data_IF_120913441700
#
_entry.id   IF_120913441700
#
_cell.length_a   1.000
_cell.length_b   1.000
_cell.length_c   1.000
_cell.angle_alpha   90.00
_cell.angle_beta   90.00
_cell.angle_gamma   90.00
#
_symmetry.space_group_name_H-M   'P 1'
#
loop_
_entity.id
_entity.type
_entity.pdbx_description
1 polymer ?
#
# COMPACT_ATOMS: atom_id res chain seq x y z
N UNK A 1 30.52 6.51 -8.74
CA UNK A 1 29.41 4.62 -8.66
C UNK A 1 27.73 5.30 -9.01
N UNK A 2 27.39 4.61 -9.82
CA UNK A 2 26.37 4.93 -10.04
C UNK A 2 25.03 4.12 -9.42
N UNK A 3 24.40 5.34 -9.20
CA UNK A 3 23.29 4.90 -8.37
C UNK A 3 22.12 4.87 -9.16
N UNK A 4 21.43 4.02 -8.83
CA UNK A 4 19.98 4.10 -10.13
C UNK A 4 18.67 3.77 -8.96
N UNK A 5 18.23 4.88 -8.97
CA UNK A 5 16.74 4.87 -7.88
C UNK A 5 15.95 4.40 -8.85
N UNK A 6 14.75 3.89 -8.35
CA UNK A 6 13.59 3.02 -8.83
C UNK A 6 12.29 3.80 -8.03
N UNK A 7 11.35 4.59 -8.55
CA UNK A 7 10.28 5.13 -8.08
C UNK A 7 8.98 3.97 -8.31
N UNK A 8 8.21 3.78 -7.49
CA UNK A 8 6.83 3.39 -7.77
C UNK A 8 6.23 4.26 -8.37
N UNK A 9 5.74 3.82 -9.86
CA UNK A 9 4.79 4.49 -10.68
C UNK A 9 3.66 3.72 -10.17
N UNK A 10 2.49 4.40 -10.68
CA UNK A 10 1.08 3.87 -10.83
C UNK A 10 0.89 3.23 -11.91
N UNK A 11 0.34 2.08 -11.69
CA UNK A 11 0.31 0.85 -12.66
C UNK A 11 -0.60 1.57 -13.84
N UNK A 12 -1.49 2.35 -13.72
CA UNK A 12 -2.45 2.77 -15.01
C UNK A 12 -2.27 3.71 -15.51
N UNK A 13 -1.64 4.56 -14.85
CA UNK A 13 -1.05 6.09 -15.58
C UNK A 13 0.58 6.24 -15.68
N UNK A 14 1.27 5.44 -15.02
CA UNK A 14 2.82 5.76 -14.57
C UNK A 14 2.87 7.05 -13.84
N UNK A 15 2.09 7.76 -12.88
CA UNK A 15 1.94 8.66 -12.45
C UNK A 15 2.68 7.90 -11.25
N UNK A 16 4.10 9.34 -10.65
CA UNK A 16 4.72 8.97 -9.21
C UNK A 16 4.13 10.06 -8.32
N UNK A 17 3.39 10.88 -8.42
CA UNK A 17 2.51 11.43 -7.36
C UNK A 17 1.25 10.85 -6.80
N UNK A 18 1.32 10.62 -5.05
CA UNK A 18 0.39 9.97 -4.26
C UNK A 18 0.23 10.95 -3.44
N UNK A 19 -1.27 10.92 -3.24
CA UNK A 19 -1.48 11.31 -1.66
C UNK A 19 -1.97 10.63 -1.05
N UNK A 20 -1.20 10.78 0.71
CA UNK A 20 -1.96 9.65 1.70
C UNK A 20 -3.17 10.19 1.98
N UNK A 21 -4.04 8.88 2.44
CA UNK A 21 -5.41 8.60 2.66
C UNK A 21 -4.88 8.11 3.58
N UNK A 22 -5.45 8.74 4.95
CA UNK A 22 -5.29 7.86 6.52
C UNK A 22 -7.35 7.48 6.94
N UNK A 23 -7.59 5.96 6.30
CA UNK A 23 -8.61 5.59 7.16
C UNK A 23 -9.06 5.33 8.51
N UNK A 24 -9.95 5.79 8.80
CA UNK A 24 -10.13 5.46 10.68
C UNK A 24 -11.43 4.61 10.93
N UNK A 25 -11.21 3.17 10.93
CA UNK A 25 -12.01 2.48 11.18
C UNK A 25 -11.81 1.61 12.35
N UNK A 26 -13.68 1.41 13.11
CA UNK A 26 -13.69 0.37 14.03
C UNK A 26 -14.30 -0.82 13.38
N UNK A 27 -13.57 -1.88 14.02
CA UNK A 27 -13.91 -3.26 13.64
C UNK A 27 -14.28 -3.81 14.71
N UNK A 28 -15.57 -4.04 15.03
CA UNK A 28 -16.37 -4.96 16.12
C UNK A 28 -16.17 -6.52 16.06
N UNK A 29 -15.72 -6.76 17.08
CA UNK A 29 -15.96 -8.74 16.71
C UNK A 29 -17.06 -8.70 18.19
N UNK A 30 -17.86 -9.45 17.78
CA UNK A 30 -18.59 -10.63 18.56
C UNK A 30 -18.40 -11.38 19.00
N UNK A 31 -17.82 -11.97 20.11
CA UNK A 31 -17.53 -13.22 20.30
C UNK A 31 -18.66 -13.83 21.22
N UNK A 32 -19.01 -15.17 20.70
CA UNK A 32 -20.27 -16.02 20.54
C UNK A 32 -20.34 -16.23 22.57
N UNK A 33 -19.59 -15.50 23.33
CA UNK A 33 -19.47 -16.07 25.08
C UNK A 33 -19.57 -15.30 25.92
N UNK A 34 -19.71 -13.95 25.41
CA UNK A 34 -19.94 -12.48 26.19
C UNK A 34 -21.09 -11.06 25.54
N UNK A 35 -21.72 -10.74 26.19
CA UNK A 35 -22.69 -9.73 26.22
C UNK A 35 -21.58 -8.51 25.75
N UNK A 36 -20.58 -8.79 25.86
CA UNK A 36 -19.19 -7.47 26.00
C UNK A 36 -18.77 -7.81 24.32
N UNK A 37 -19.06 -6.14 23.55
CA UNK A 37 -18.64 -5.70 22.38
C UNK A 37 -16.89 -5.48 22.38
N UNK A 38 -16.41 -6.70 22.15
CA UNK A 38 -14.83 -5.70 21.54
C UNK A 38 -14.65 -5.28 20.41
N UNK A 39 -14.23 -3.87 20.92
CA UNK A 39 -13.50 -3.50 19.12
C UNK A 39 -12.08 -3.23 19.34
N UNK A 40 -11.93 -3.11 17.92
CA UNK A 40 -10.41 -2.83 17.62
C UNK A 40 -10.45 -1.32 16.76
N UNK A 41 -9.78 -0.36 17.26
CA UNK A 41 -9.34 0.74 16.32
C UNK A 41 -8.20 0.77 15.47
N UNK A 42 -8.55 0.62 13.77
CA UNK A 42 -7.24 0.74 13.29
C UNK A 42 -7.43 2.17 12.04
N UNK A 43 -6.05 2.43 11.81
CA UNK A 43 -5.89 3.62 10.94
C UNK A 43 -5.25 2.68 10.03
N UNK A 44 -5.58 2.81 8.86
CA UNK A 44 -5.35 2.18 7.44
C UNK A 44 -4.39 3.41 7.03
N UNK A 45 -3.48 2.93 6.05
CA UNK A 45 -2.68 3.84 5.36
C UNK A 45 -2.68 3.34 4.11
N UNK A 46 -3.45 4.55 2.95
CA UNK A 46 -3.74 4.22 1.77
C UNK A 46 -3.22 5.73 0.76
N UNK A 47 -2.35 4.93 -0.21
CA UNK A 47 -1.98 6.12 -1.10
C UNK A 47 -2.65 6.38 -2.26
N UNK A 48 -3.03 7.37 -2.61
CA UNK A 48 -4.21 8.03 -3.83
C UNK A 48 -3.36 8.01 -4.85
N UNK A 49 -3.06 8.14 -6.52
CA UNK A 49 -2.56 8.43 -7.77
C UNK A 49 -3.73 9.84 -7.38
N UNK A 50 -2.56 11.21 -8.02
CA UNK A 50 -3.21 12.23 -7.92
C UNK A 50 -3.90 12.25 -9.28
N UNK A 51 -4.02 11.26 -10.43
CA UNK A 51 -4.10 11.73 -11.79
C UNK A 51 -4.89 10.67 -11.89
N UNK A 52 -4.93 9.11 -11.79
CA UNK A 52 -6.16 8.22 -12.05
C UNK A 52 -6.94 7.77 -10.67
N UNK A 53 -6.73 9.19 -9.49
CA UNK A 53 -7.58 8.37 -8.21
C UNK A 53 -7.00 7.01 -7.73
N UNK A 54 -6.73 6.26 -8.17
CA UNK A 54 -6.83 4.82 -7.60
C UNK A 54 -6.02 4.41 -6.53
N UNK A 55 -6.43 4.08 -5.37
CA UNK A 55 -5.74 4.24 -3.86
C UNK A 55 -4.75 2.56 -4.18
N UNK A 56 -4.05 2.95 -3.12
CA UNK A 56 -2.78 1.37 -3.20
C UNK A 56 -2.53 1.26 -1.45
N UNK A 57 -2.47 -0.33 -1.32
CA UNK A 57 -1.67 -0.07 0.44
C UNK A 57 -0.75 0.02 0.35
N UNK A 58 -0.15 0.54 1.46
CA UNK A 58 1.40 0.20 1.59
C UNK A 58 2.27 -1.35 1.19
N UNK A 59 1.27 -1.91 1.74
CA UNK A 59 1.82 -3.45 1.32
C UNK A 59 1.82 -3.51 0.12
N UNK A 60 0.70 -2.87 -1.40
CA UNK A 60 1.08 -3.13 -2.37
C UNK A 60 2.13 -2.45 -2.89
N UNK A 61 2.29 -1.10 -2.55
CA UNK A 61 3.79 -0.57 -2.65
C UNK A 61 5.04 -1.03 -2.53
N UNK A 62 4.95 -1.73 -1.47
CA UNK A 62 6.12 -2.59 -0.82
C UNK A 62 6.36 -3.73 -1.28
N UNK A 63 5.09 -4.40 -1.95
CA UNK A 63 5.69 -5.74 -2.95
C UNK A 63 6.04 -5.08 -4.54
N UNK A 64 5.48 -4.17 -4.69
CA UNK A 64 6.00 -3.97 -6.29
C UNK A 64 6.88 -3.40 -6.63
N UNK A 65 7.77 -2.99 -5.51
CA UNK A 65 9.39 -2.45 -5.39
C UNK A 65 9.96 -3.29 -4.94
N UNK A 66 9.56 -4.48 -4.48
CA UNK A 66 9.98 -5.67 -4.15
C UNK A 66 10.50 -6.66 -5.44
N UNK A 67 9.65 -6.55 -6.35
CA UNK A 67 9.49 -6.91 -7.25
C UNK A 67 10.23 -6.60 -8.99
N UNK A 68 10.10 -5.26 -8.82
CA UNK A 68 10.89 -4.05 -9.23
C UNK A 68 12.56 -4.71 -9.35
N UNK A 69 12.65 -5.09 -7.54
CA UNK A 69 14.18 -5.25 -7.30
C UNK A 69 14.78 -6.31 -8.04
N UNK A 70 13.62 -7.72 -7.56
CA UNK A 70 13.66 -9.23 -8.42
C UNK A 70 13.89 -8.98 -9.95
N UNK A 71 13.14 -8.38 -10.28
CA UNK A 71 13.42 -7.86 -12.07
C UNK A 71 14.78 -7.65 -12.20
N UNK A 72 15.60 -6.69 -11.30
CA UNK A 72 16.77 -6.25 -11.83
C UNK A 72 18.05 -7.33 -11.43
N UNK A 73 17.54 -8.34 -10.36
CA UNK A 73 18.57 -9.30 -10.04
C UNK A 73 18.56 -10.38 -11.02
N UNK A 74 17.71 -10.91 -11.76
CA UNK A 74 17.52 -11.37 -13.01
C UNK A 74 18.37 -11.17 -13.90
N UNK A 75 17.85 -9.80 -14.49
CA UNK A 75 18.57 -9.45 -15.95
C UNK A 75 19.96 -9.11 -15.80
N UNK A 76 20.16 -9.30 -14.61
CA UNK A 76 21.96 -9.43 -14.44
C UNK A 76 22.58 -10.45 -13.96
N UNK A 77 21.93 -11.44 -14.19
CA UNK A 77 22.32 -12.75 -14.58
C UNK A 77 22.63 -13.35 -15.95
#
# INVERSE_FOLDING_TARGET
MDSITYYFSCDVCENRDFKPLYNFSLRFHSVNFSDDLIYDKTVDEFYQCTKCLKTFTRREIEQKLAELRKLRKQNLK
#
